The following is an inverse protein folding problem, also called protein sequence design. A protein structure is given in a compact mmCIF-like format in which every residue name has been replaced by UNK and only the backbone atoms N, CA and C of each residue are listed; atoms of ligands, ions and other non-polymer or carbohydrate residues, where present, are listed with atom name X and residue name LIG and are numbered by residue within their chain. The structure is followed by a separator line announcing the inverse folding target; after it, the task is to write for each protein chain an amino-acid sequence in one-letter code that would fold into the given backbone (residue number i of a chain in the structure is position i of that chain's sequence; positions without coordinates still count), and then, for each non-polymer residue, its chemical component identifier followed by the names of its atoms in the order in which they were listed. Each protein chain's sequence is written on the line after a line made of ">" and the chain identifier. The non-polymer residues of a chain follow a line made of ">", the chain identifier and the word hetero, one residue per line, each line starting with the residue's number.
data_IF_191935615150
#
_entry.id   IF_191935615150
#
_cell.length_a   1.000
_cell.length_b   1.000
_cell.length_c   1.000
_cell.angle_alpha   90.00
_cell.angle_beta   90.00
_cell.angle_gamma   90.00
#
_symmetry.space_group_name_H-M   'P 1'
#
loop_
_entity.id
_entity.type
_entity.pdbx_description
1 polymer ?
#
# COMPACT_ATOMS: atom_id res chain seq x y z
N UNK A 1 -0.11 34.68 -20.48
CA UNK A 1 0.47 34.33 -19.53
C UNK A 1 1.51 33.43 -18.65
N UNK A 2 3.04 34.58 -18.90
CA UNK A 2 4.13 33.24 -18.62
C UNK A 2 3.90 32.58 -17.85
N UNK A 3 3.53 31.12 -18.02
CA UNK A 3 4.21 30.14 -16.30
C UNK A 3 5.10 30.51 -16.26
N UNK A 4 5.05 31.51 -14.82
CA UNK A 4 5.93 31.29 -13.84
C UNK A 4 6.53 30.51 -13.50
N UNK A 5 7.45 29.69 -13.91
CA UNK A 5 8.20 28.71 -13.37
C UNK A 5 9.04 29.22 -11.70
N UNK A 6 8.54 28.48 -10.81
CA UNK A 6 9.16 28.57 -9.54
C UNK A 6 9.48 27.19 -8.84
N UNK A 7 10.71 26.88 -8.24
CA UNK A 7 11.56 25.81 -7.41
C UNK A 7 10.59 26.32 -5.86
N UNK A 8 9.72 24.87 -5.92
CA UNK A 8 9.08 24.18 -4.79
C UNK A 8 9.35 23.14 -4.69
N UNK A 9 9.53 22.90 -2.47
CA UNK A 9 9.38 22.00 -2.26
C UNK A 9 8.11 20.77 -2.36
N UNK A 10 8.29 19.75 -2.89
CA UNK A 10 7.12 19.13 -3.14
C UNK A 10 7.19 17.28 -2.24
N UNK A 11 6.12 17.45 -1.17
CA UNK A 11 6.39 16.52 -0.36
C UNK A 11 5.53 15.19 -1.01
N UNK A 12 6.52 13.93 -0.57
CA UNK A 12 5.60 12.29 -0.92
C UNK A 12 5.90 11.66 0.74
N UNK A 13 5.26 10.53 0.73
CA UNK A 13 5.47 9.83 1.66
C UNK A 13 6.72 9.15 2.09
N UNK A 14 7.46 8.99 1.31
CA UNK A 14 9.28 8.96 1.92
C UNK A 14 9.75 9.94 1.64
N UNK A 15 9.40 10.88 1.76
CA UNK A 15 10.35 12.52 1.40
C UNK A 15 10.23 13.32 0.69
N UNK A 16 10.92 14.46 0.09
CA UNK A 16 10.51 15.48 -0.50
C UNK A 16 11.55 15.46 -1.97
N UNK A 17 10.81 16.20 -3.12
CA UNK A 17 11.72 16.83 -4.05
C UNK A 17 11.23 18.13 -3.92
N UNK A 18 12.36 18.69 -5.30
CA UNK A 18 12.85 19.65 -5.03
C UNK A 18 12.59 19.69 -6.92
N UNK A 19 11.70 20.65 -7.21
CA UNK A 19 11.40 20.69 -8.33
C UNK A 19 10.70 22.13 -8.34
N UNK A 20 10.92 22.51 -9.85
CA UNK A 20 10.06 23.78 -10.59
C UNK A 20 8.75 23.64 -11.10
N UNK A 21 8.31 23.95 -10.16
CA UNK A 21 6.20 23.99 -10.84
C UNK A 21 5.47 24.97 -11.21
N UNK A 22 4.61 25.02 -12.60
CA UNK A 22 3.86 26.27 -12.53
C UNK A 22 2.95 26.39 -11.86
N UNK A 23 2.03 27.48 -11.87
CA UNK A 23 0.66 27.75 -11.01
C UNK A 23 -0.39 26.89 -11.44
N UNK A 24 -0.49 26.28 -12.07
CA UNK A 24 -1.57 24.87 -12.62
C UNK A 24 -0.88 23.64 -11.66
N UNK A 25 0.04 23.54 -11.61
CA UNK A 25 1.10 22.29 -10.44
C UNK A 25 0.79 22.61 -9.68
N UNK A 26 1.00 23.69 -8.99
CA UNK A 26 0.77 24.19 -7.53
C UNK A 26 -0.24 24.17 -7.14
N UNK A 27 -1.21 24.57 -7.97
CA UNK A 27 -2.88 24.74 -7.25
C UNK A 27 -3.31 23.27 -7.61
N UNK A 28 -2.84 22.15 -8.04
CA UNK A 28 -2.90 20.59 -8.20
C UNK A 28 -2.31 19.81 -6.76
N UNK A 29 -1.20 20.49 -6.49
CA UNK A 29 -0.18 20.05 -5.43
C UNK A 29 -0.93 20.39 -4.17
N UNK A 30 -1.39 21.30 -4.25
CA UNK A 30 -2.31 22.11 -2.56
C UNK A 30 -3.97 21.58 -2.14
N UNK A 31 -3.39 20.74 -1.50
CA UNK A 31 -4.64 20.31 -0.70
C UNK A 31 -5.20 20.44 0.52
N UNK A 32 -4.55 21.89 0.59
CA UNK A 32 -5.66 23.05 1.50
C UNK A 32 -4.69 22.98 2.60
N UNK A 33 -3.41 22.88 2.57
CA UNK A 33 -2.22 22.88 3.76
C UNK A 33 -0.70 24.00 3.33
N UNK A 34 -0.11 23.89 3.70
CA UNK A 34 1.32 24.55 3.66
C UNK A 34 2.06 23.93 2.88
N UNK A 35 2.30 22.99 2.66
CA UNK A 35 3.12 21.84 1.85
C UNK A 35 1.72 21.62 0.45
N UNK A 36 2.74 21.46 -0.83
CA UNK A 36 2.46 20.58 -1.59
C UNK A 36 2.86 19.74 -1.93
N UNK A 37 2.09 18.80 -2.31
CA UNK A 37 1.80 16.93 -2.41
C UNK A 37 2.42 16.60 -3.94
N UNK A 38 3.69 15.67 -4.27
CA UNK A 38 4.04 15.12 -5.32
C UNK A 38 2.54 14.30 -5.78
N UNK A 39 1.96 13.47 -4.85
CA UNK A 39 0.97 12.91 -5.48
C UNK A 39 -0.48 12.96 -6.16
N UNK A 40 -0.67 14.62 -5.87
CA UNK A 40 -1.68 15.11 -6.35
C UNK A 40 -1.18 15.83 -7.48
N UNK A 41 0.16 16.41 -8.11
CA UNK A 41 0.43 16.97 -9.12
C UNK A 41 0.78 16.33 -9.98
N UNK A 42 1.19 14.56 -9.79
CA UNK A 42 1.62 13.96 -11.16
C UNK A 42 2.84 13.99 -11.64
N UNK A 43 2.88 13.31 -12.50
CA UNK A 43 4.16 12.98 -13.52
C UNK A 43 5.56 14.31 -13.01
N UNK A 44 6.27 14.40 -13.10
CA UNK A 44 7.27 15.71 -13.05
C UNK A 44 8.31 15.46 -13.77
N UNK A 45 8.79 15.88 -15.30
CA UNK A 45 10.21 15.47 -16.13
C UNK A 45 11.28 15.44 -15.02
N UNK A 46 12.13 14.84 -15.34
CA UNK A 46 13.63 14.51 -14.51
C UNK A 46 14.40 16.01 -14.60
N UNK A 47 13.88 16.99 -15.90
CA UNK A 47 14.75 18.34 -15.89
C UNK A 47 14.25 19.24 -14.88
N UNK A 48 12.68 18.73 -14.77
CA UNK A 48 12.36 20.42 -13.66
C UNK A 48 12.87 19.80 -12.07
N UNK A 49 13.36 18.41 -11.72
CA UNK A 49 13.76 17.96 -10.53
C UNK A 49 15.29 18.65 -10.17
N UNK A 50 15.78 19.30 -9.21
CA UNK A 50 17.07 19.48 -8.98
C UNK A 50 17.61 18.58 -8.15
N UNK A 51 16.58 18.47 -6.80
CA UNK A 51 17.20 17.82 -5.73
C UNK A 51 16.19 16.74 -5.16
N UNK A 52 16.28 15.80 -4.43
CA UNK A 52 15.36 14.87 -3.38
C UNK A 52 15.90 14.70 -2.55
N UNK A 53 15.10 14.38 -1.43
CA UNK A 53 15.70 13.95 -0.23
C UNK A 53 15.04 12.54 0.39
N UNK A 54 15.48 11.87 0.63
CA UNK A 54 14.95 10.18 0.87
C UNK A 54 14.77 10.11 2.55
N UNK A 55 13.65 10.00 3.12
CA UNK A 55 13.55 9.65 4.27
C UNK A 55 14.34 8.09 4.86
N UNK A 56 14.13 6.63 4.03
CA UNK A 56 14.99 5.87 4.04
C UNK A 56 16.76 6.08 4.57
N UNK A 57 17.09 6.93 3.31
CA UNK A 57 18.55 7.08 3.57
C UNK A 57 19.25 8.39 4.96
N UNK A 58 17.67 9.18 4.98
CA UNK A 58 17.98 10.58 5.85
C UNK A 58 18.57 11.41 5.19
N UNK A 59 18.89 11.55 3.95
CA UNK A 59 20.25 12.01 2.87
C UNK A 59 19.18 13.08 1.73
N UNK A 60 20.18 14.39 1.35
CA UNK A 60 19.89 14.61 0.21
C UNK A 60 20.61 14.24 -0.73
N UNK A 61 19.76 14.15 -1.88
CA UNK A 61 20.74 13.38 -3.44
C UNK A 61 20.35 14.55 -4.59
N UNK A 62 21.54 15.04 -5.00
CA UNK A 62 21.23 16.17 -5.94
C UNK A 62 20.95 15.50 -7.83
N UNK A 63 19.77 15.94 -8.46
CA UNK A 63 19.41 15.29 -9.42
C UNK A 63 18.21 14.26 -9.19
N UNK A 64 17.39 13.88 -10.15
CA UNK A 64 16.25 13.70 -9.98
C UNK A 64 16.19 11.75 -9.46
N UNK A 65 15.41 11.05 -8.68
CA UNK A 65 15.08 10.26 -8.57
C UNK A 65 14.75 9.55 -9.79
N UNK A 66 14.67 8.02 -9.72
CA UNK A 66 14.52 6.98 -10.89
C UNK A 66 12.73 6.89 -10.94
N UNK A 67 12.14 7.53 -11.89
CA UNK A 67 10.36 7.18 -12.45
C UNK A 67 10.17 6.21 -12.89
N UNK A 68 9.30 5.18 -12.49
CA UNK A 68 8.73 3.91 -12.73
C UNK A 68 7.01 4.45 -13.15
N UNK A 69 6.16 4.72 -13.82
CA UNK A 69 5.05 4.86 -14.28
C UNK A 69 4.42 3.63 -15.04
N UNK A 70 3.00 3.46 -14.73
CA UNK A 70 2.24 2.61 -15.70
C UNK A 70 0.73 3.14 -15.73
N UNK A 71 0.84 2.69 -16.95
CA UNK A 71 -0.66 3.01 -17.58
C UNK A 71 -2.21 2.63 -17.95
N UNK A 72 -2.46 2.08 -16.43
CA UNK A 72 -3.46 1.01 -16.12
C UNK A 72 -4.50 1.45 -16.90
N UNK A 73 -5.30 2.57 -17.35
CA UNK A 73 -6.34 3.07 -17.88
C UNK A 73 -7.55 2.43 -17.61
N UNK A 74 -7.86 2.11 -15.92
CA UNK A 74 -9.12 1.46 -15.28
C UNK A 74 -10.25 2.28 -14.57
N UNK A 75 -11.06 2.46 -15.10
CA UNK A 75 -12.62 2.68 -14.88
C UNK A 75 -12.86 2.20 -13.27
N UNK A 76 -12.51 3.50 -12.58
CA UNK A 76 -12.25 3.41 -10.75
C UNK A 76 -13.45 3.72 -10.57
N UNK A 77 -14.32 4.80 -10.90
CA UNK A 77 -15.66 5.35 -10.99
C UNK A 77 -16.37 5.38 -12.09
N UNK A 78 -17.65 5.75 -11.79
CA UNK A 78 -18.94 6.14 -13.00
C UNK A 78 -17.73 7.73 -14.09
N UNK A 79 -17.18 7.31 -14.15
CA UNK A 79 -17.08 8.70 -15.46
C UNK A 79 -15.32 9.05 -14.84
N UNK A 80 -14.77 8.29 -14.34
CA UNK A 80 -13.37 8.31 -14.04
C UNK A 80 -12.22 7.30 -14.30
N UNK A 81 -11.32 7.70 -14.82
CA UNK A 81 -10.34 6.60 -15.15
C UNK A 81 -9.08 7.19 -14.12
N UNK A 82 -8.33 5.92 -14.28
CA UNK A 82 -7.05 5.80 -13.65
C UNK A 82 -6.12 5.96 -15.17
N UNK A 83 -5.80 6.74 -15.72
CA UNK A 83 -4.87 6.73 -16.80
C UNK A 83 -3.11 6.73 -16.45
N UNK A 84 -3.03 7.23 -15.34
CA UNK A 84 -1.74 7.03 -15.13
C UNK A 84 -1.27 7.18 -13.66
N UNK A 85 -0.14 5.75 -13.18
CA UNK A 85 0.27 5.38 -11.84
C UNK A 85 1.66 5.94 -12.24
N UNK A 86 2.18 6.76 -11.28
CA UNK A 86 4.01 6.22 -10.90
C UNK A 86 4.50 6.49 -9.80
N UNK A 87 5.66 5.83 -9.63
CA UNK A 87 6.58 5.93 -8.23
C UNK A 87 7.75 6.60 -8.35
N UNK A 88 8.02 7.60 -7.85
CA UNK A 88 9.55 8.38 -7.58
C UNK A 88 10.54 7.24 -6.54
N UNK A 89 11.36 6.51 -7.24
CA UNK A 89 12.27 5.98 -6.29
C UNK A 89 13.46 6.34 -5.67
N UNK A 90 14.30 6.05 -4.73
CA UNK A 90 15.15 6.44 -4.55
C UNK A 90 16.33 5.81 -5.27
N UNK A 91 17.28 6.42 -6.15
CA UNK A 91 18.42 5.88 -6.93
C UNK A 91 19.70 4.86 -5.61
N UNK A 92 19.89 5.19 -4.65
CA UNK A 92 20.79 4.58 -3.64
C UNK A 92 20.19 3.62 -2.86
N UNK A 93 19.11 3.43 -2.60
CA UNK A 93 18.56 2.38 -1.58
C UNK A 93 17.12 2.01 -2.39
N UNK A 94 16.91 2.19 -3.59
CA UNK A 94 15.23 1.39 -4.15
C UNK A 94 13.84 2.15 -2.94
N UNK A 95 14.13 2.85 -2.42
CA UNK A 95 12.55 3.17 -1.63
C UNK A 95 11.91 3.96 -2.12
N UNK A 96 10.50 3.35 -2.18
CA UNK A 96 9.74 4.70 -2.40
C UNK A 96 9.70 5.91 -1.88
N UNK A 97 9.95 7.18 -2.70
CA UNK A 97 9.79 8.40 -2.21
C UNK A 97 7.99 9.15 -2.29
N UNK A 98 7.96 8.73 -3.52
CA UNK A 98 6.50 9.35 -3.63
C UNK A 98 5.79 8.22 -4.87
N UNK A 99 4.29 8.32 -4.25
CA UNK A 99 3.40 7.81 -5.55
C UNK A 99 2.85 8.78 -6.16
N UNK A 100 2.50 8.93 -7.32
CA UNK A 100 1.12 9.74 -7.78
C UNK A 100 0.20 8.94 -8.57
N UNK A 101 -1.03 9.34 -8.57
CA UNK A 101 -2.03 8.89 -9.76
C UNK A 101 -2.52 10.12 -10.15
N UNK A 102 -3.07 9.64 -11.86
CA UNK A 102 -3.49 11.03 -12.45
C UNK A 102 -4.60 10.39 -12.57
N UNK A 103 -5.86 10.84 -12.88
CA UNK A 103 -6.90 10.31 -13.24
C UNK A 103 -7.55 11.45 -14.28
N UNK A 104 -8.26 10.84 -15.55
CA UNK A 104 -8.99 11.63 -16.21
C UNK A 104 -10.61 11.02 -16.34
N UNK A 105 -11.46 12.10 -16.58
CA UNK A 105 -12.83 12.05 -16.55
C UNK A 105 -12.85 11.63 -17.80
N UNK A 106 -13.73 10.97 -18.18
CA UNK A 106 -14.01 10.63 -19.61
C UNK A 106 -14.77 11.64 -20.31
N UNK A 107 -15.82 12.84 -19.58
CA UNK A 107 -16.23 13.46 -20.46
C UNK A 107 -15.78 15.53 -19.78
N UNK A 108 -14.92 15.80 -20.19
CA UNK A 108 -15.15 17.63 -20.08
C UNK A 108 -15.74 18.52 -20.44
N UNK A 109 -16.81 18.23 -20.07
CA UNK A 109 -17.88 19.25 -20.62
C UNK A 109 -19.16 19.71 -19.74
N UNK A 110 -18.77 19.33 -18.46
CA UNK A 110 -19.58 19.64 -17.16
C UNK A 110 -18.43 20.48 -16.36
N UNK A 111 -18.45 21.53 -16.10
CA UNK A 111 -17.96 22.61 -15.19
C UNK A 111 -18.67 21.50 -13.60
N UNK A 112 -17.88 21.30 -13.14
CA UNK A 112 -17.55 20.90 -12.08
C UNK A 112 -17.42 22.10 -10.77
N UNK A 113 -18.81 23.06 -10.15
CA UNK A 113 -18.86 23.83 -9.59
C UNK A 113 -20.05 25.04 -9.22
N UNK A 114 -20.76 24.47 -9.47
CA UNK A 114 -21.91 25.23 -8.54
C UNK A 114 -22.83 24.10 -7.42
N UNK A 115 -22.74 24.72 -5.97
CA UNK A 115 -23.55 24.36 -5.07
C UNK A 115 -24.83 25.09 -5.18
N UNK A 116 -25.72 25.00 -5.13
CA UNK A 116 -27.29 25.34 -4.84
C UNK A 116 -28.43 24.11 -4.66
N UNK A 117 -29.14 24.58 -3.71
CA UNK A 117 -29.87 23.33 -2.47
C UNK A 117 -30.95 22.90 -3.07
N UNK A 118 -31.45 22.37 -2.07
CA UNK A 118 -32.63 21.08 -1.79
C UNK A 118 -33.98 22.41 -1.91
N UNK A 119 -34.70 21.83 -3.23
CA UNK A 119 -36.02 22.09 -3.15
C UNK A 119 -37.06 21.29 -3.52
N UNK A 120 -38.22 20.75 -2.82
CA UNK A 120 -39.20 19.93 -3.15
C UNK A 120 -40.26 20.73 -4.30
N UNK A 121 -40.91 19.87 -4.90
CA UNK A 121 -41.61 19.92 -6.09
C UNK A 121 -42.61 18.77 -6.32
N UNK A 122 -43.07 17.53 -5.43
CA UNK A 122 -44.70 17.66 -5.47
C UNK A 122 -45.34 17.18 -7.02
N UNK A 123 -45.84 16.38 -7.10
CA UNK A 123 -47.32 16.14 -7.48
C UNK A 123 -47.48 15.93 -9.27
N UNK A 124 -47.57 14.53 -9.75
CA UNK A 124 -48.93 13.98 -9.76
C UNK A 124 -49.18 12.66 -11.01
N UNK A 125 -49.22 11.83 -10.18
CA UNK A 125 -50.46 10.47 -9.68
C UNK A 125 -51.36 10.63 -11.21
N UNK A 126 -51.40 9.23 -11.93
CA UNK A 126 -52.04 7.86 -11.55
C UNK A 126 -51.79 7.29 -12.28
N UNK A 127 -52.50 5.71 -11.30
CA UNK A 127 -52.29 4.06 -11.39
C UNK A 127 -52.57 3.34 -12.11
N UNK A 128 -51.68 1.90 -12.11
CA UNK A 128 -52.50 0.43 -12.40
C UNK A 128 -51.99 -0.16 -11.74
N UNK A 129 -52.76 -0.65 -10.66
CA UNK A 129 -52.81 -2.05 -10.16
C UNK A 129 -53.13 -3.10 -11.04
N UNK A 130 -51.97 -4.03 -10.32
CA UNK A 130 -52.71 -5.68 -10.65
C UNK A 130 -51.88 -6.20 -9.56
N UNK A 131 -52.35 -6.63 -8.45
CA UNK A 131 -51.80 -7.38 -7.74
C UNK A 131 -51.51 -9.15 -7.78
N UNK A 132 -51.52 -9.87 -7.59
CA UNK A 132 -50.01 -10.16 -6.72
C UNK A 132 -49.48 -11.89 -7.85
N UNK A 133 -48.09 -12.15 -7.10
CA UNK A 133 -47.89 -13.60 -6.59
C UNK A 133 -46.41 -14.09 -6.38
N UNK A 134 -46.04 -14.22 -5.27
CA UNK A 134 -44.90 -14.74 -4.87
C UNK A 134 -43.13 -14.66 -5.55
N UNK A 135 -42.66 -13.98 -3.99
CA UNK A 135 -41.34 -14.23 -3.85
C UNK A 135 -41.31 -15.70 -3.82
N UNK A 136 -39.86 -16.49 -4.37
CA UNK A 136 -39.07 -17.63 -3.86
C UNK A 136 -37.64 -17.00 -4.03
N UNK A 137 -37.09 -17.46 -3.28
CA UNK A 137 -35.67 -17.18 -2.58
C UNK A 137 -34.70 -18.72 -3.12
N UNK A 138 -33.59 -18.19 -3.36
CA UNK A 138 -31.94 -18.96 -3.18
C UNK A 138 -31.75 -19.31 -4.80
N UNK A 139 -30.30 -19.67 -5.02
CA UNK A 139 -29.56 -19.73 -6.01
C UNK A 139 -29.06 -21.02 -6.39
N UNK A 140 -28.93 -21.22 -7.91
CA UNK A 140 -28.07 -22.23 -8.92
C UNK A 140 -27.32 -21.33 -9.64
N UNK A 141 -26.51 -21.50 -9.63
CA UNK A 141 -25.29 -22.31 -9.88
C UNK A 141 -25.37 -22.31 -11.67
N UNK A 142 -23.84 -21.98 -12.27
CA UNK A 142 -23.57 -22.96 -13.52
C UNK A 142 -22.38 -21.95 -14.30
N UNK A 143 -21.25 -21.89 -14.16
CA UNK A 143 -19.72 -22.65 -14.75
C UNK A 143 -19.32 -21.74 -16.09
N UNK A 144 -18.80 -21.56 -15.88
CA UNK A 144 -16.97 -22.21 -17.24
C UNK A 144 -17.88 -21.25 -18.90
N UNK A 145 -16.13 -21.13 -19.70
CA UNK A 145 -14.76 -21.18 -19.52
C UNK A 145 -14.35 -20.40 -19.95
N UNK A 146 -12.89 -20.14 -19.88
CA UNK A 146 -11.12 -20.01 -20.80
C UNK A 146 -11.44 -19.36 -21.93
N UNK A 147 -10.08 -18.17 -22.26
CA UNK A 147 -8.79 -18.31 -22.28
C UNK A 147 -8.14 -16.77 -22.55
N UNK A 148 -7.00 -16.79 -21.99
CA UNK A 148 -5.83 -15.74 -22.10
C UNK A 148 -5.15 -15.82 -23.29
N UNK A 149 -4.69 -14.50 -23.77
CA UNK A 149 -3.70 -13.36 -22.88
C UNK A 149 -3.43 -12.10 -22.20
N UNK A 150 -2.65 -11.46 -21.34
CA UNK A 150 -1.85 -10.29 -21.35
C UNK A 150 -1.94 -9.74 -20.06
N UNK A 151 -0.79 -9.90 -19.24
CA UNK A 151 -0.35 -9.61 -17.45
C UNK A 151 -0.88 -8.33 -17.50
N UNK A 152 -1.78 -8.68 -16.36
CA UNK A 152 -2.29 -8.28 -14.94
C UNK A 152 -1.21 -8.81 -14.06
N UNK A 153 -0.43 -8.20 -13.18
CA UNK A 153 0.41 -8.72 -11.95
C UNK A 153 -0.93 -8.74 -11.31
N UNK A 154 -1.20 -9.60 -11.33
CA UNK A 154 -2.36 -10.10 -10.69
C UNK A 154 -2.60 -9.99 -9.31
N UNK A 155 -3.38 -9.58 -8.68
CA UNK A 155 -3.48 -9.20 -6.95
C UNK A 155 -3.98 -11.04 -6.92
N UNK A 156 -3.01 -11.82 -6.72
CA UNK A 156 -2.64 -12.80 -6.23
C UNK A 156 -3.55 -13.46 -4.91
N UNK A 157 -5.06 -13.27 -5.27
CA UNK A 157 -6.14 -14.21 -4.24
C UNK A 157 -5.17 -15.18 -2.99
N UNK A 158 -4.64 -14.13 -2.45
CA UNK A 158 -4.04 -15.72 -1.16
C UNK A 158 -4.82 -16.56 -0.83
N UNK A 159 -6.62 -16.96 -0.86
CA UNK A 159 -7.09 -17.64 -0.99
C UNK A 159 -6.72 -19.34 -1.79
N UNK A 160 -6.66 -20.17 -0.90
CA UNK A 160 -6.21 -20.99 -1.88
C UNK A 160 -4.79 -21.23 -1.93
N UNK A 161 -3.84 -20.31 -1.53
CA UNK A 161 -2.23 -20.43 -1.66
C UNK A 161 -1.84 -21.83 -0.88
N UNK A 162 -1.02 -22.47 -0.83
CA UNK A 162 -0.55 -23.67 -0.06
C UNK A 162 0.78 -23.23 1.18
N UNK A 163 0.09 -23.38 2.17
CA UNK A 163 1.17 -22.82 3.45
C UNK A 163 2.34 -23.78 3.86
N UNK A 164 3.68 -23.14 3.45
CA UNK A 164 4.66 -24.30 3.94
C UNK A 164 5.55 -23.61 5.16
N UNK A 165 6.23 -24.36 5.89
CA UNK A 165 6.87 -24.20 6.85
C UNK A 165 7.96 -24.11 6.68
N UNK A 166 9.10 -23.39 7.49
CA UNK A 166 10.68 -23.62 7.52
C UNK A 166 11.53 -25.20 6.58
N UNK A 167 10.67 -25.94 7.14
CA UNK A 167 11.07 -27.72 6.77
C UNK A 167 10.63 -27.72 5.65
N UNK A 168 9.60 -26.68 4.92
CA UNK A 168 9.16 -26.81 3.65
C UNK A 168 7.76 -28.01 3.53
N UNK A 169 7.23 -28.26 5.34
CA UNK A 169 6.32 -28.66 5.48
C UNK A 169 4.91 -27.81 4.90
N UNK A 170 4.32 -28.69 4.23
CA UNK A 170 2.93 -28.05 3.90
C UNK A 170 1.80 -28.47 4.85
N UNK A 171 1.37 -27.25 5.60
CA UNK A 171 0.83 -26.76 6.86
C UNK A 171 -0.49 -26.97 6.65
N UNK A 172 -0.99 -25.96 5.34
CA UNK A 172 -2.64 -25.87 5.10
C UNK A 172 -2.58 -24.87 3.67
N UNK A 173 -3.97 -24.52 3.61
CA UNK A 173 -4.39 -23.59 2.21
C UNK A 173 -4.84 -22.75 3.18
N UNK A 174 -4.04 -21.18 2.38
CA UNK A 174 -4.83 -19.90 2.57
C UNK A 174 -6.09 -19.94 2.41
N UNK A 175 -6.85 -19.46 3.78
CA UNK A 175 -8.38 -19.37 3.27
C UNK A 175 -8.74 -17.56 3.49
N UNK A 176 -8.13 -16.91 4.17
CA UNK A 176 -8.69 -15.12 4.08
C UNK A 176 -7.50 -14.74 5.01
N UNK A 177 -7.80 -13.17 5.04
CA UNK A 177 -7.06 -12.59 6.32
C UNK A 177 -7.71 -12.05 7.44
N UNK A 178 -7.46 -11.80 8.45
CA UNK A 178 -8.19 -11.73 9.13
C UNK A 178 -7.55 -10.58 10.18
N UNK A 179 -8.14 -10.28 11.54
CA UNK A 179 -7.98 -9.17 12.26
C UNK A 179 -8.47 -10.06 13.81
N UNK A 180 -7.20 -10.06 14.51
CA UNK A 180 -7.42 -10.90 15.75
C UNK A 180 -8.28 -9.91 16.99
N UNK A 181 -8.55 -10.31 18.22
CA UNK A 181 -9.66 -9.59 19.25
C UNK A 181 -8.35 -8.55 19.59
N UNK A 182 -6.96 -8.45 19.17
CA UNK A 182 -5.83 -7.71 20.13
C UNK A 182 -5.45 -6.90 18.92
N UNK A 183 -6.35 -6.60 17.69
CA UNK A 183 -6.35 -5.93 16.39
C UNK A 183 -5.13 -5.84 15.86
N UNK A 184 -4.18 -7.08 15.52
CA UNK A 184 -3.30 -8.06 15.10
C UNK A 184 -3.99 -8.62 13.81
N UNK A 185 -3.14 -7.98 12.39
CA UNK A 185 -3.41 -9.04 11.53
C UNK A 185 -2.80 -10.41 11.74
N UNK A 186 -4.25 -11.25 11.01
CA UNK A 186 -4.03 -12.77 11.08
C UNK A 186 -4.15 -13.09 9.86
N UNK A 187 -3.33 -14.38 9.28
CA UNK A 187 -3.59 -15.47 7.89
C UNK A 187 -4.56 -16.35 8.61
N UNK A 188 -5.66 -16.19 7.94
CA UNK A 188 -6.52 -18.11 8.33
C UNK A 188 -6.08 -18.86 7.36
N UNK A 189 -6.38 -20.08 7.73
CA UNK A 189 -5.88 -21.45 7.14
C UNK A 189 -6.40 -22.23 7.30
N UNK A 190 -6.65 -23.40 6.14
CA UNK A 190 -7.51 -24.56 6.72
C UNK A 190 -5.88 -25.40 6.69
N UNK A 191 -5.89 -26.34 7.98
CA UNK A 191 -4.91 -27.14 7.97
C UNK A 191 -5.22 -28.67 6.83
N UNK A 192 -4.19 -29.29 6.48
CA UNK A 192 -4.48 -30.87 6.14
C UNK A 192 -5.04 -31.27 6.85
N UNK A 193 -5.58 -31.37 8.11
CA UNK A 193 -6.51 -32.74 8.86
C UNK A 193 -8.16 -31.49 8.73
N UNK A 194 -8.39 -30.47 8.22
CA UNK A 194 -9.70 -30.01 7.84
C UNK A 194 -9.88 -29.06 8.70
N UNK A 195 -8.84 -28.51 9.72
CA UNK A 195 -9.42 -27.59 11.10
C UNK A 195 -8.77 -26.79 10.53
N UNK A 196 -9.13 -25.50 11.31
CA UNK A 196 -9.25 -23.91 10.48
C UNK A 196 -7.93 -23.76 11.76
N UNK A 197 -6.65 -22.89 11.16
CA UNK A 197 -5.74 -22.15 12.04
C UNK A 197 -5.65 -20.68 12.23
N UNK A 198 -5.11 -19.81 12.63
CA UNK A 198 -4.62 -18.96 12.37
C UNK A 198 -3.35 -18.48 12.37
N UNK A 199 -2.63 -17.96 11.73
CA UNK A 199 -0.98 -17.49 11.72
C UNK A 199 -0.64 -16.37 11.96
N UNK A 200 0.20 -15.53 12.57
CA UNK A 200 0.14 -13.92 12.82
C UNK A 200 0.94 -13.62 11.52
N UNK A 201 0.06 -12.34 11.32
CA UNK A 201 1.39 -11.96 10.00
C UNK A 201 2.81 -11.74 9.97
N UNK A 202 3.37 -11.59 10.97
CA UNK A 202 4.58 -11.81 11.45
C UNK A 202 5.58 -12.96 11.59
N UNK A 203 4.72 -13.61 11.21
CA UNK A 203 5.27 -14.97 10.76
C UNK A 203 5.52 -15.33 9.37
N UNK A 204 4.98 -14.45 8.64
CA UNK A 204 4.87 -14.59 7.15
C UNK A 204 6.72 -14.59 6.37
N UNK A 205 7.09 -14.94 6.06
CA UNK A 205 8.26 -14.45 5.37
C UNK A 205 8.44 -13.79 4.09
N UNK A 206 7.01 -14.63 2.86
CA UNK A 206 7.19 -14.05 1.73
C UNK A 206 5.66 -14.64 1.15
N UNK A 207 5.52 -13.79 0.55
CA UNK A 207 4.03 -14.48 -0.44
C UNK A 207 4.21 -14.36 -1.52
N UNK A 208 3.86 -15.59 -2.33
CA UNK A 208 3.77 -15.69 -3.82
C UNK A 208 3.21 -16.49 -4.84
N UNK A 209 3.35 -17.71 -5.32
CA UNK A 209 2.91 -18.52 -5.65
C UNK A 209 1.94 -19.63 -4.35
N UNK A 210 3.03 -19.71 -3.62
CA UNK A 210 2.76 -20.23 -2.14
C UNK A 210 3.30 -18.97 -0.81
N UNK A 211 3.06 -19.45 -0.06
CA UNK A 211 3.09 -18.65 1.38
C UNK A 211 3.86 -19.54 2.29
N UNK A 212 4.80 -18.82 2.76
CA UNK A 212 6.48 -19.44 3.19
C UNK A 212 6.36 -18.56 4.73
N UNK A 213 6.27 -19.53 5.92
CA UNK A 213 6.54 -19.50 7.09
C UNK A 213 7.52 -19.19 7.22
N UNK A 214 8.06 -17.97 8.36
CA UNK A 214 9.34 -17.92 9.22
C UNK A 214 9.33 -17.75 10.57
N UNK A 215 10.57 -18.46 11.30
CA UNK A 215 10.45 -17.33 12.59
C UNK A 215 10.16 -16.49 12.60
N UNK A 216 9.79 -15.80 13.63
CA UNK A 216 9.73 -14.23 13.79
C UNK A 216 11.18 -14.33 14.13
N UNK A 217 12.24 -13.57 13.36
CA UNK A 217 12.90 -12.82 13.38
C UNK A 217 13.14 -12.25 14.95
N UNK A 218 13.61 -12.77 15.67
CA UNK A 218 13.55 -12.42 16.92
C UNK A 218 14.52 -10.83 17.09
N UNK A 219 13.86 -10.00 16.82
CA UNK A 219 14.13 -8.53 17.12
C UNK A 219 14.92 -8.32 18.41
N UNK A 220 16.04 -7.84 17.85
CA UNK A 220 17.31 -7.99 18.96
C UNK A 220 16.38 -7.07 19.81
N UNK A 221 16.15 -8.40 21.24
CA UNK A 221 15.10 -7.96 22.31
C UNK A 221 16.01 -6.59 23.12
N UNK A 222 15.67 -5.46 23.56
CA UNK A 222 16.33 -4.30 23.72
C UNK A 222 17.17 -5.28 24.97
N UNK A 223 19.12 -4.75 24.72
CA UNK A 223 19.86 -5.29 25.69
C UNK A 223 19.65 -5.22 27.06
N UNK A 224 19.39 -5.90 27.58
CA UNK A 224 18.98 -5.77 29.00
C UNK A 224 20.67 -5.65 29.51
N UNK A 225 20.82 -4.10 29.92
CA UNK A 225 22.17 -4.28 30.66
C UNK A 225 22.65 -5.00 31.74
N UNK A 226 23.96 -5.94 31.26
CA UNK A 226 24.65 -6.77 32.32
C UNK A 226 24.51 -8.35 31.48
N UNK A 227 23.66 -8.56 30.31
CA UNK A 227 23.75 -9.83 29.82
C UNK A 227 25.11 -10.25 28.88
N UNK A 228 25.79 -11.39 28.77
CA UNK A 228 26.80 -11.63 28.26
C UNK A 228 26.62 -12.25 27.01
N UNK A 229 26.87 -11.48 25.86
CA UNK A 229 26.45 -11.88 24.42
C UNK A 229 27.06 -13.70 24.44
N UNK A 230 28.63 -13.15 25.01
CA UNK A 230 29.78 -14.71 24.59
C UNK A 230 29.29 -15.91 25.10
N UNK A 231 28.75 -15.63 26.46
CA UNK A 231 27.90 -17.02 27.28
C UNK A 231 26.61 -17.21 27.93
N UNK A 232 26.05 -15.56 27.50
CA UNK A 232 24.76 -15.22 28.31
C UNK A 232 24.22 -15.44 29.71
N UNK A 233 25.77 -15.48 30.67
CA UNK A 233 25.62 -15.04 31.76
C UNK A 233 24.90 -13.75 32.23
N UNK A 234 24.32 -13.67 33.30
CA UNK A 234 23.96 -12.17 33.34
C UNK A 234 24.26 -11.84 35.08
N UNK A 235 25.53 -10.91 34.27
CA UNK A 235 26.88 -9.64 35.04
C UNK A 235 25.84 -8.50 35.76
N UNK A 236 26.64 -8.25 36.80
CA UNK A 236 25.68 -7.20 37.57
C UNK A 236 25.84 -6.09 36.78
N UNK A 237 24.86 -4.77 37.50
CA UNK A 237 24.88 -3.56 36.83
C UNK A 237 26.34 -2.85 36.69
N UNK A 238 26.75 -2.29 35.57
CA UNK A 238 28.42 -1.62 35.54
C UNK A 238 29.68 -2.59 35.38
N UNK A 239 29.24 -3.54 35.31
CA UNK A 239 30.42 -4.61 34.86
C UNK A 239 30.96 -4.44 33.39
N UNK A 240 32.74 -4.63 33.64
CA UNK A 240 33.32 -4.59 31.74
C UNK A 240 33.49 -5.08 31.40
N UNK A 241 33.25 -6.23 32.31
CA UNK A 241 33.57 -8.04 31.82
C UNK A 241 32.69 -8.89 32.36
N UNK A 242 32.31 -10.73 31.78
CA UNK A 242 31.74 -11.30 32.11
C UNK A 242 32.38 -11.77 33.03
N UNK A 243 31.77 -12.30 34.76
CA UNK A 243 32.31 -12.69 35.59
C UNK A 243 32.24 -14.29 35.28
N UNK A 244 31.76 -14.67 34.38
CA UNK A 244 31.87 -16.20 33.98
C UNK A 244 33.12 -16.20 32.57
N UNK A 245 32.86 -15.84 31.98
CA UNK A 245 33.99 -15.95 30.93
C UNK A 245 35.18 -15.52 30.31
N UNK A 246 35.10 -13.73 31.53
CA UNK A 246 36.20 -13.22 30.84
C UNK A 246 35.97 -12.42 29.46
N UNK A 247 34.64 -12.46 29.22
CA UNK A 247 34.57 -11.66 27.61
C UNK A 247 34.00 -9.85 28.09
N UNK A 248 34.37 -8.94 27.50
CA UNK A 248 34.38 -7.50 27.22
C UNK A 248 32.73 -7.45 27.00
N UNK A 249 31.95 -6.87 28.51
CA UNK A 249 30.66 -6.67 27.98
C UNK A 249 30.77 -4.85 27.27
N UNK A 250 29.84 -4.89 26.12
CA UNK A 250 29.57 -3.65 25.66
C UNK A 250 29.01 -2.04 26.75
#
# INVERSE_FOLDING_TARGET
>A
MSAELRLKKLRGSGGYVMATVNDQQQMKGNLGGADLFLAAIGRLENQKITKYFCNTCEKEFEGHPKIEYENPNEEVAENLILAEKGQYICNSCSATIAEYREFKKQNETVEVGSAKPLETTSQTITPQISEPVQTQIKPEISTQSATQPGSATAISSIEGLAVYDENAKKIGKAKHVGIDSNQSVVLLIIKNDGTEGSIPWNNIRKVGDVILLGSPVVAPQPIQPGKCVSCGFSNKEGSKFCEECGSKLQ
#
